data_IF_086755956181
#
_entry.id   IF_086755956181
#
_cell.length_a   1.000
_cell.length_b   1.000
_cell.length_c   1.000
_cell.angle_alpha   90.00
_cell.angle_beta   90.00
_cell.angle_gamma   90.00
#
_symmetry.space_group_name_H-M   'P 1'
#
loop_
_entity.id
_entity.type
_entity.pdbx_description
1 polymer ?
#
# COMPACT_ATOMS: atom_id res chain seq x y z
N UNK A 1 -11.72 17.14 10.82
CA UNK A 1 -10.55 18.02 10.32
C UNK A 1 -10.76 19.31 10.21
N UNK A 2 -10.48 19.70 9.11
CA UNK A 2 -10.19 21.12 8.22
C UNK A 2 -11.15 22.23 8.52
N UNK A 3 -12.40 21.73 8.60
CA UNK A 3 -13.81 22.42 9.24
C UNK A 3 -13.81 22.79 10.12
N UNK A 4 -13.65 21.71 11.39
CA UNK A 4 -13.93 22.05 12.72
C UNK A 4 -12.51 23.20 13.41
N UNK A 5 -11.35 22.89 12.73
CA UNK A 5 -10.09 24.12 12.87
C UNK A 5 -10.47 24.82 12.45
N UNK A 6 -11.38 25.55 11.49
CA UNK A 6 -11.15 26.75 10.55
C UNK A 6 -12.75 27.50 11.42
N UNK A 7 -13.62 26.52 12.09
CA UNK A 7 -14.55 27.00 12.97
C UNK A 7 -14.00 27.57 14.50
N UNK A 8 -13.02 27.02 14.76
CA UNK A 8 -12.41 27.37 16.43
C UNK A 8 -11.60 28.58 15.81
N UNK A 9 -11.06 28.87 14.58
CA UNK A 9 -10.47 30.14 14.75
C UNK A 9 -8.90 29.83 14.68
N UNK A 10 -8.96 28.64 13.79
CA UNK A 10 -7.35 27.84 14.21
C UNK A 10 -6.70 28.85 12.61
N UNK A 11 -5.43 29.08 12.91
CA UNK A 11 -4.77 29.74 11.50
C UNK A 11 -3.81 29.10 10.76
N UNK A 12 -3.38 28.38 11.31
CA UNK A 12 -2.31 27.19 10.48
C UNK A 12 -3.08 25.68 10.42
N UNK A 13 -4.17 25.63 9.01
CA UNK A 13 -4.60 24.19 9.01
C UNK A 13 -3.57 23.85 7.69
N UNK A 14 -3.36 22.90 8.32
CA UNK A 14 -3.00 21.82 7.23
C UNK A 14 -3.76 20.29 7.24
N UNK A 15 -3.78 19.64 5.74
CA UNK A 15 -4.44 18.32 5.43
C UNK A 15 -3.35 17.67 4.94
N UNK A 16 -3.47 16.30 5.45
CA UNK A 16 -2.75 15.40 4.76
C UNK A 16 -4.00 14.00 4.14
N UNK A 17 -3.82 14.04 2.32
CA UNK A 17 -4.56 12.88 1.92
C UNK A 17 -3.55 11.43 1.73
N UNK A 18 -4.75 10.79 2.82
CA UNK A 18 -3.85 9.35 2.80
C UNK A 18 -4.03 8.04 1.93
N UNK A 19 -4.84 8.63 1.02
CA UNK A 19 -5.47 7.68 0.04
C UNK A 19 -7.01 8.43 -0.53
N UNK A 20 -7.33 7.87 -1.72
CA UNK A 20 -8.86 7.56 -2.07
C UNK A 20 -9.78 6.67 -1.32
N UNK A 21 -10.59 7.39 -0.48
CA UNK A 21 -11.88 6.05 -0.20
C UNK A 21 -12.71 5.88 -1.18
N UNK A 22 -13.45 4.59 -1.11
CA UNK A 22 -14.21 4.02 -1.65
C UNK A 22 -15.01 5.18 -2.72
N UNK A 23 -15.40 6.41 -2.07
CA UNK A 23 -16.13 7.21 -2.76
C UNK A 23 -15.70 7.88 -3.90
N UNK A 24 -14.37 7.59 -4.43
CA UNK A 24 -14.46 7.77 -5.60
C UNK A 24 -13.46 6.77 -6.42
N UNK A 25 -13.34 5.56 -6.25
CA UNK A 25 -13.23 4.62 -7.11
C UNK A 25 -14.64 3.72 -7.29
N UNK A 26 -14.40 3.53 -8.42
CA UNK A 26 -15.49 2.94 -9.54
C UNK A 26 -16.66 3.55 -9.83
N UNK A 27 -18.04 3.43 -10.61
CA UNK A 27 -18.66 3.77 -11.59
C UNK A 27 -20.01 4.26 -9.74
N UNK A 28 -20.42 5.26 -9.65
CA UNK A 28 -21.10 5.35 -9.28
C UNK A 28 -22.58 5.80 -9.81
N UNK A 29 -23.43 4.86 -9.45
CA UNK A 29 -24.61 5.54 -9.85
C UNK A 29 -25.91 5.63 -8.41
N UNK A 30 -27.19 5.91 -9.51
CA UNK A 30 -28.10 6.32 -8.14
C UNK A 30 -27.48 7.15 -6.97
N UNK A 31 -28.40 6.84 -5.87
CA UNK A 31 -27.64 7.20 -4.64
C UNK A 31 -26.26 7.51 -4.14
N UNK A 32 -25.42 6.50 -4.65
CA UNK A 32 -24.00 6.98 -4.74
C UNK A 32 -23.53 7.66 -5.41
N UNK A 33 -24.24 8.02 -6.42
CA UNK A 33 -23.49 9.29 -7.60
C UNK A 33 -23.67 11.10 -6.79
N UNK A 34 -25.22 11.01 -5.65
CA UNK A 34 -24.84 12.05 -4.60
C UNK A 34 -24.30 12.30 -4.09
N UNK A 35 -24.11 10.97 -3.01
CA UNK A 35 -23.21 10.69 -2.15
C UNK A 35 -21.71 11.37 -2.38
N UNK A 36 -21.26 10.77 -3.91
CA UNK A 36 -20.43 10.99 -4.51
C UNK A 36 -19.99 12.47 -4.23
N UNK A 37 -21.17 12.98 -5.01
CA UNK A 37 -21.12 14.94 -5.37
C UNK A 37 -21.08 15.12 -3.71
N UNK A 38 -21.85 14.82 -3.16
CA UNK A 38 -21.99 15.62 -1.55
C UNK A 38 -20.32 15.49 -1.17
N UNK A 39 -19.81 14.47 -0.81
CA UNK A 39 -18.26 14.43 -0.27
C UNK A 39 -17.62 15.02 -1.32
N UNK A 40 -17.49 15.35 -2.60
CA UNK A 40 -16.75 16.27 -3.22
C UNK A 40 -16.95 17.36 -3.03
N UNK A 41 -18.11 17.33 -2.66
CA UNK A 41 -18.42 19.64 -2.30
C UNK A 41 -17.84 19.82 -1.04
N UNK A 42 -17.84 18.70 0.40
CA UNK A 42 -17.62 18.45 1.65
C UNK A 42 -15.80 19.11 1.43
N UNK A 43 -14.92 17.98 0.82
CA UNK A 43 -13.57 18.14 0.23
C UNK A 43 -13.28 19.75 -0.49
N UNK A 44 -14.37 20.03 -1.41
CA UNK A 44 -13.60 21.38 -2.07
C UNK A 44 -13.64 22.33 -0.82
N UNK A 45 -14.75 22.40 -0.08
CA UNK A 45 -15.26 23.52 0.81
C UNK A 45 -13.98 23.52 2.53
N UNK A 46 -13.89 22.07 2.73
CA UNK A 46 -12.71 21.72 3.44
C UNK A 46 -11.41 22.16 3.35
N UNK A 47 -10.74 21.70 1.62
CA UNK A 47 -9.28 22.00 1.41
C UNK A 47 -9.38 23.74 1.17
N UNK A 48 -10.08 24.23 0.47
CA UNK A 48 -10.55 25.59 0.41
C UNK A 48 -9.75 26.52 1.51
N UNK A 49 -9.60 25.68 2.63
CA UNK A 49 -9.50 26.78 4.17
C UNK A 49 -8.57 26.60 4.46
N UNK A 50 -7.94 25.22 3.75
CA UNK A 50 -6.41 25.05 4.23
C UNK A 50 -5.48 26.13 4.08
N UNK A 51 -3.91 26.07 4.61
CA UNK A 51 -3.21 26.77 4.49
C UNK A 51 -2.20 25.51 3.33
N UNK A 52 -2.01 24.56 3.34
CA UNK A 52 -1.35 23.94 2.80
C UNK A 52 -1.97 22.16 2.62
N UNK A 53 -1.87 21.29 1.46
CA UNK A 53 -2.74 20.19 1.31
C UNK A 53 -1.00 19.32 1.35
N UNK A 54 -1.12 18.10 2.03
CA UNK A 54 -0.26 17.13 1.41
C UNK A 54 -0.89 15.86 0.79
N UNK A 55 -0.50 15.61 -0.19
CA UNK A 55 -0.34 14.15 -0.65
C UNK A 55 0.54 13.17 -0.52
N UNK A 56 -0.20 11.60 -0.38
CA UNK A 56 1.42 10.52 -0.86
C UNK A 56 1.54 10.08 -2.12
N UNK A 57 0.61 10.73 -3.16
CA UNK A 57 1.50 10.13 -4.43
C UNK A 57 0.78 11.45 -5.06
N UNK A 58 1.54 11.48 -6.38
CA UNK A 58 1.38 12.29 -7.20
C UNK A 58 0.16 12.16 -7.94
N UNK A 59 -0.63 10.89 -8.13
CA UNK A 59 -2.09 10.80 -8.86
C UNK A 59 -3.18 11.19 -8.46
N UNK A 60 -3.01 11.17 -6.97
CA UNK A 60 -4.07 11.60 -6.21
C UNK A 60 -3.40 13.21 -5.86
N UNK A 61 -2.49 13.70 -6.03
CA UNK A 61 -2.63 15.26 -6.09
C UNK A 61 -3.28 15.78 -7.21
N UNK A 62 -2.66 15.28 -8.46
CA UNK A 62 -3.36 15.16 -10.07
C UNK A 62 -4.75 14.95 -9.96
N UNK A 63 -5.54 14.06 -10.37
CA UNK A 63 -6.95 13.34 -9.70
C UNK A 63 -7.68 15.03 -8.71
N UNK A 64 -7.11 15.39 -7.91
CA UNK A 64 -7.69 16.18 -7.28
C UNK A 64 -7.85 17.40 -7.54
N UNK A 65 -7.06 17.69 -8.28
CA UNK A 65 -6.64 19.42 -9.30
C UNK A 65 -7.63 18.93 -10.17
N UNK A 66 -7.67 17.74 -10.79
CA UNK A 66 -8.72 17.97 -12.29
C UNK A 66 -9.98 17.74 -11.64
N UNK A 67 -10.48 17.17 -10.64
CA UNK A 67 -11.71 16.98 -10.18
C UNK A 67 -11.94 18.42 -9.76
N UNK A 68 -11.59 19.91 -9.47
CA UNK A 68 -11.20 20.60 -8.79
C UNK A 68 -11.98 20.40 -7.66
N UNK A 69 -11.50 19.83 -6.77
CA UNK A 69 -10.93 19.23 -5.40
C UNK A 69 -10.56 20.35 -4.43
N UNK A 70 -9.33 20.69 -5.31
CA UNK A 70 -8.27 21.29 -4.54
C UNK A 70 -7.87 22.41 -5.56
N UNK A 71 -8.55 23.89 -5.30
CA UNK A 71 -8.43 24.85 -6.21
C UNK A 71 -6.51 25.06 -6.06
N UNK A 72 -6.59 25.94 -7.65
CA UNK A 72 -5.11 26.32 -7.77
C UNK A 72 -4.32 26.83 -6.82
N UNK A 73 -5.34 28.24 -6.39
CA UNK A 73 -4.51 28.88 -5.10
C UNK A 73 -4.04 28.21 -3.97
N UNK A 74 -4.79 27.34 -3.30
CA UNK A 74 -4.30 26.40 -2.62
C UNK A 74 -3.34 25.21 -2.41
N UNK A 75 -1.54 25.65 -1.91
CA UNK A 75 -0.88 25.03 -2.25
C UNK A 75 -0.69 23.38 -1.84
N UNK A 76 -0.09 22.87 -3.04
CA UNK A 76 0.32 21.61 -2.87
C UNK A 76 1.55 20.87 -2.12
N UNK A 77 1.76 19.66 -1.48
CA UNK A 77 3.28 18.85 -1.81
C UNK A 77 2.79 17.35 -1.54
N UNK A 78 3.40 16.61 -2.47
CA UNK A 78 3.72 15.39 -2.45
C UNK A 78 4.90 14.59 -1.20
N UNK A 79 4.00 14.07 -0.42
CA UNK A 79 5.36 13.51 0.60
C UNK A 79 5.35 12.03 0.47
N UNK A 80 6.38 11.05 1.05
CA UNK A 80 6.43 9.55 0.91
C UNK A 80 5.53 9.26 2.25
N UNK A 81 4.63 9.08 1.65
CA UNK A 81 3.62 8.15 2.85
C UNK A 81 3.61 8.89 4.45
N UNK A 82 3.26 8.49 5.61
CA UNK A 82 3.74 8.56 6.56
C UNK A 82 4.84 7.97 7.21
N UNK A 83 6.04 7.54 6.13
CA UNK A 83 7.21 6.77 6.44
C UNK A 83 7.11 5.53 7.48
N UNK A 84 8.35 4.98 7.69
CA UNK A 84 8.42 4.15 8.72
C UNK A 84 9.53 4.20 9.72
N UNK A 85 10.00 3.67 10.84
CA UNK A 85 10.99 3.77 11.45
C UNK A 85 11.26 2.69 11.24
N UNK A 86 12.45 3.00 10.73
CA UNK A 86 13.74 2.04 10.35
C UNK A 86 14.07 1.39 11.25
N UNK A 87 14.71 1.95 12.87
CA UNK A 87 15.22 1.60 13.93
C UNK A 87 14.34 0.35 14.40
N UNK A 88 12.92 0.74 14.48
CA UNK A 88 11.69 -0.45 14.75
C UNK A 88 11.69 -1.64 13.68
N UNK A 89 11.38 -1.22 12.42
CA UNK A 89 11.64 -2.36 11.81
C UNK A 89 12.66 -2.57 11.24
N UNK A 90 13.94 -2.82 12.43
CA UNK A 90 15.27 -3.49 11.83
C UNK A 90 15.44 -4.33 10.86
N UNK A 91 16.83 -4.62 9.79
CA UNK A 91 17.23 -5.00 8.96
C UNK A 91 16.62 -6.89 9.21
N UNK A 92 16.45 -7.33 8.73
CA UNK A 92 16.50 -8.86 9.42
C UNK A 92 16.97 -10.12 8.14
N UNK A 93 17.30 -11.18 8.63
CA UNK A 93 18.25 -12.06 7.40
C UNK A 93 17.11 -13.02 6.87
N UNK A 94 17.06 -13.32 5.73
CA UNK A 94 16.36 -13.95 4.55
C UNK A 94 15.91 -14.95 5.04
N UNK A 95 14.70 -15.76 5.22
CA UNK A 95 14.61 -17.18 5.34
C UNK A 95 15.28 -18.26 4.38
N UNK A 96 15.44 -19.47 4.80
CA UNK A 96 16.11 -19.89 3.92
C UNK A 96 15.62 -20.27 2.55
N UNK A 97 14.27 -20.80 3.22
CA UNK A 97 13.26 -21.24 2.16
C UNK A 97 12.74 -20.02 1.67
N UNK A 98 11.97 -20.14 0.15
CA UNK A 98 11.42 -19.07 -0.54
C UNK A 98 9.65 -18.97 0.21
N UNK A 99 9.83 -17.57 0.51
CA UNK A 99 8.22 -17.26 0.85
C UNK A 99 7.96 -16.16 0.82
N UNK A 100 6.62 -15.89 0.56
CA UNK A 100 5.83 -14.62 0.22
C UNK A 100 5.07 -14.34 1.38
N UNK A 101 4.60 -12.57 1.38
CA UNK A 101 3.44 -12.47 2.34
C UNK A 101 2.73 -11.16 2.11
N UNK A 102 1.60 -11.48 2.58
CA UNK A 102 0.69 -10.19 1.82
C UNK A 102 -0.16 -9.81 3.15
N UNK A 103 -0.40 -8.61 3.83
CA UNK A 103 -0.65 -8.43 4.79
C UNK A 103 -1.60 -6.85 4.62
N UNK A 104 -3.07 -7.15 5.01
CA UNK A 104 -3.72 -6.57 4.72
C UNK A 104 -5.46 -6.37 5.20
N UNK A 105 -6.25 -5.75 4.92
CA UNK A 105 -7.84 -5.44 4.89
C UNK A 105 -8.11 -7.11 4.04
N UNK A 106 -8.56 -8.05 4.22
CA UNK A 106 -8.92 -8.84 2.99
C UNK A 106 -9.94 -8.53 2.25
N UNK A 107 -9.11 -7.44 1.30
CA UNK A 107 -10.51 -6.66 0.37
C UNK A 107 -10.41 -7.19 -0.87
N UNK A 108 -11.25 -7.05 -1.94
CA UNK A 108 -11.12 -7.34 -3.25
C UNK A 108 -9.90 -6.29 -3.89
N UNK A 109 -10.25 -4.59 -3.28
CA UNK A 109 -9.24 -4.26 -4.31
C UNK A 109 -7.53 -3.86 -3.62
N UNK A 110 -7.58 -4.84 -2.64
CA UNK A 110 -6.04 -5.23 -2.22
C UNK A 110 -5.21 -6.27 -3.13
N UNK A 111 -5.87 -6.89 -4.03
CA UNK A 111 -5.69 -7.55 -4.57
C UNK A 111 -5.20 -9.19 -4.08
N UNK A 112 -6.35 -9.65 -2.45
CA UNK A 112 -6.07 -10.97 -1.90
C UNK A 112 -6.39 -11.85 -2.98
N UNK A 113 -7.38 -12.21 -3.75
CA UNK A 113 -7.51 -12.57 -4.65
C UNK A 113 -6.78 -13.47 -5.84
N UNK A 114 -5.90 -11.88 -6.39
CA UNK A 114 -4.62 -12.75 -7.24
C UNK A 114 -3.76 -13.00 -7.00
N UNK A 115 -3.60 -12.91 -5.36
CA UNK A 115 -2.40 -13.63 -4.29
C UNK A 115 -2.43 -14.78 -4.67
N UNK A 116 -4.07 -15.12 -3.92
CA UNK A 116 -4.28 -16.61 -4.00
C UNK A 116 -4.04 -17.01 -4.88
N UNK A 117 -4.98 -16.82 -6.57
CA UNK A 117 -4.58 -17.53 -7.39
C UNK A 117 -3.26 -17.67 -7.95
N UNK A 118 -2.58 -16.57 -7.82
CA UNK A 118 -1.17 -16.82 -8.36
C UNK A 118 -0.06 -17.74 -7.39
N UNK A 119 -0.37 -17.93 -6.00
CA UNK A 119 0.30 -18.89 -5.28
C UNK A 119 -0.25 -19.76 -5.41
N UNK A 120 -1.55 -20.99 -6.21
CA UNK A 120 -1.96 -21.72 -6.19
C UNK A 120 -1.25 -21.78 -7.53
N UNK A 121 -1.12 -21.29 -8.97
CA UNK A 121 -0.15 -21.17 -10.11
C UNK A 121 1.22 -21.55 -9.67
N UNK A 122 1.75 -21.19 -8.86
CA UNK A 122 3.05 -20.83 -8.10
C UNK A 122 3.39 -22.53 -7.44
N UNK A 123 2.29 -22.95 -6.88
CA UNK A 123 2.52 -24.07 -5.89
C UNK A 123 2.37 -25.47 -6.78
N UNK A 124 1.77 -25.08 -8.11
CA UNK A 124 1.90 -26.14 -9.07
C UNK A 124 3.24 -26.54 -9.54
N UNK A 125 4.30 -25.51 -9.79
CA UNK A 125 5.31 -25.58 -10.22
C UNK A 125 6.47 -25.85 -8.90
N UNK A 126 6.13 -25.12 -8.02
CA UNK A 126 7.21 -25.38 -6.53
C UNK A 126 5.99 -25.31 -5.36
N UNK A 127 5.71 -26.56 -5.01
CA UNK A 127 4.68 -27.13 -4.10
C UNK A 127 5.57 -27.02 -2.26
N UNK A 128 6.92 -26.61 -2.36
CA UNK A 128 7.45 -26.15 -0.80
C UNK A 128 7.35 -24.88 -0.49
N UNK A 129 7.22 -23.61 -1.76
CA UNK A 129 6.86 -22.10 -1.48
C UNK A 129 5.85 -22.01 -0.70
N UNK A 130 6.17 -21.44 0.65
CA UNK A 130 5.02 -20.76 1.30
C UNK A 130 4.29 -19.51 0.95
N UNK A 131 3.34 -19.38 1.17
CA UNK A 131 2.34 -18.08 0.70
C UNK A 131 1.35 -17.53 2.48
N UNK A 132 2.03 -16.63 2.70
CA UNK A 132 1.05 -16.55 4.07
C UNK A 132 0.38 -15.00 3.66
N UNK A 133 -0.68 -15.35 4.45
CA UNK A 133 -1.59 -14.07 4.27
C UNK A 133 -1.79 -13.91 6.07
N UNK A 134 -1.74 -12.21 6.23
CA UNK A 134 -2.02 -11.60 7.57
C UNK A 134 -3.16 -10.80 6.99
N UNK A 135 -4.17 -10.55 7.69
CA UNK A 135 -5.18 -9.72 8.19
C UNK A 135 -6.72 -10.25 8.86
N UNK A 136 -7.67 -9.43 8.31
CA UNK A 136 -8.93 -9.65 8.51
C UNK A 136 -10.02 -9.46 7.89
N UNK A 137 -10.89 -10.37 7.73
CA UNK A 137 -12.64 -10.07 6.63
C UNK A 137 -12.69 -8.94 7.15
N UNK A 138 -13.11 -8.10 6.34
CA UNK A 138 -14.00 -6.16 6.81
C UNK A 138 -15.20 -6.67 6.25
N UNK A 139 -16.04 -5.80 7.08
CA UNK A 139 -17.21 -5.61 6.76
C UNK A 139 -18.10 -4.96 5.07
N UNK A 140 -16.74 -4.28 4.69
CA UNK A 140 -16.79 -3.80 3.51
C UNK A 140 -17.17 -4.72 2.30
N UNK A 141 -18.86 -4.47 1.41
CA UNK A 141 -18.75 -5.12 0.05
C UNK A 141 -17.93 -5.51 -0.22
N UNK A 142 -16.19 -5.20 -0.55
CA UNK A 142 -15.71 -5.98 -1.67
C UNK A 142 -14.84 -6.73 -0.81
N UNK A 143 -15.70 -6.96 0.53
CA UNK A 143 -14.20 -7.95 1.70
C UNK A 143 -14.20 -9.53 0.64
N UNK A 144 -13.09 -10.21 1.21
CA UNK A 144 -13.31 -11.13 0.79
C UNK A 144 -13.87 -12.40 1.62
N UNK A 145 -14.97 -13.07 1.02
CA UNK A 145 -16.14 -13.83 2.08
C UNK A 145 -15.25 -15.33 2.90
N UNK A 146 -15.63 -15.44 4.21
CA UNK A 146 -15.07 -16.57 4.92
C UNK A 146 -15.07 -18.08 3.50
N UNK A 147 -15.88 -18.05 2.95
CA UNK A 147 -16.05 -19.23 2.18
C UNK A 147 -14.99 -19.14 1.22
N UNK A 148 -14.44 -18.06 0.12
CA UNK A 148 -13.13 -17.83 -0.33
C UNK A 148 -11.86 -18.34 0.25
N UNK A 149 -12.18 -17.43 1.76
CA UNK A 149 -10.84 -17.96 2.73
C UNK A 149 -10.41 -19.41 2.54
N UNK A 150 -11.79 -19.91 3.54
CA UNK A 150 -11.59 -21.24 3.46
C UNK A 150 -11.00 -22.07 2.60
N UNK A 151 -11.47 -21.97 1.19
CA UNK A 151 -11.33 -22.64 0.20
C UNK A 151 -9.68 -22.70 0.24
N UNK A 152 -9.11 -21.46 0.12
CA UNK A 152 -7.53 -21.10 -0.12
C UNK A 152 -6.88 -22.24 0.85
N UNK A 153 -7.83 -21.98 2.25
CA UNK A 153 -6.67 -22.80 3.44
C UNK A 153 -6.77 -24.30 3.09
N UNK A 154 -8.05 -24.77 2.64
CA UNK A 154 -8.26 -25.92 2.31
C UNK A 154 -7.27 -26.62 1.01
N UNK A 155 -7.19 -26.01 0.41
CA UNK A 155 -6.41 -26.39 -1.11
C UNK A 155 -4.60 -26.05 -1.12
N UNK A 156 -4.66 -25.63 0.34
CA UNK A 156 -2.73 -25.52 0.48
C UNK A 156 -2.09 -24.24 0.17
N UNK A 157 -3.35 -23.70 -0.44
CA UNK A 157 -2.29 -22.68 -1.48
C UNK A 157 -2.29 -21.43 -0.32
N UNK A 158 -2.60 -20.66 0.74
CA UNK A 158 -2.64 -19.67 1.33
C UNK A 158 -2.51 -20.42 2.94
N UNK A 159 -1.57 -19.64 3.73
CA UNK A 159 -0.97 -19.88 5.23
C UNK A 159 -1.72 -19.13 5.54
N UNK A 160 -3.22 -18.89 6.18
CA UNK A 160 -3.81 -17.76 6.88
C UNK A 160 -3.61 -17.58 9.04
N UNK A 161 -2.88 -16.70 8.79
CA UNK A 161 -1.89 -16.19 10.05
C UNK A 161 -3.48 -15.33 10.73
N UNK A 162 -4.00 -15.01 9.91
CA UNK A 162 -4.92 -14.03 11.29
C UNK A 162 -4.50 -12.58 11.59
N UNK A 163 -4.96 -11.89 11.91
CA UNK A 163 -5.09 -10.44 12.07
C UNK A 163 -3.66 -10.33 13.37
N UNK A 164 -2.68 -10.08 13.16
CA UNK A 164 -1.83 -9.64 13.80
C UNK A 164 -1.35 -7.89 14.60
N UNK A 165 -1.41 -8.15 15.97
CA UNK A 165 -0.91 -6.71 16.43
C UNK A 165 0.82 -5.99 16.05
N UNK A 166 1.03 -7.05 16.27
CA UNK A 166 2.82 -6.93 15.29
C UNK A 166 3.16 -7.78 14.22
N UNK A 167 3.54 -7.23 13.08
CA UNK A 167 3.78 -8.07 11.85
C UNK A 167 5.53 -8.19 11.67
N UNK A 168 6.11 -7.63 12.39
CA UNK A 168 7.76 -7.57 12.48
C UNK A 168 8.33 -9.16 11.81
N UNK A 169 7.59 -9.94 13.24
CA UNK A 169 7.80 -11.77 12.88
C UNK A 169 6.94 -12.47 11.68
N UNK A 170 6.12 -12.22 11.04
CA UNK A 170 5.81 -12.51 9.99
C UNK A 170 6.67 -12.03 8.64
N UNK A 171 7.12 -11.01 8.85
CA UNK A 171 7.53 -9.91 7.76
C UNK A 171 9.26 -10.62 7.35
N UNK A 172 9.59 -10.55 9.00
CA UNK A 172 11.28 -11.20 9.15
C UNK A 172 11.21 -12.79 8.36
N UNK A 173 10.09 -13.51 8.70
CA UNK A 173 9.48 -14.86 8.49
C UNK A 173 9.49 -14.88 6.65
N UNK A 174 9.13 -13.91 5.82
CA UNK A 174 9.17 -13.94 4.37
C UNK A 174 10.34 -13.40 3.38
N UNK A 175 10.54 -13.87 2.40
CA UNK A 175 11.38 -13.79 1.34
C UNK A 175 11.27 -12.12 0.28
N UNK A 176 9.78 -12.53 0.37
CA UNK A 176 9.28 -11.16 -0.47
C UNK A 176 7.90 -10.74 -0.29
N UNK A 177 7.68 -9.76 -0.27
CA UNK A 177 6.60 -9.14 0.03
C UNK A 177 5.56 -8.88 -1.31
N UNK A 178 4.24 -9.31 -0.98
CA UNK A 178 3.51 -8.95 -1.96
C UNK A 178 2.05 -8.35 -1.56
N UNK A 179 2.04 -6.87 -2.70
CA UNK A 179 0.71 -6.03 -2.45
C UNK A 179 0.16 -5.67 -3.99
N UNK A 180 -0.53 -6.61 -4.11
CA UNK A 180 -1.04 -6.48 -5.65
C UNK A 180 -2.44 -5.69 -5.70
N UNK A 181 -2.54 -4.72 -4.73
CA UNK A 181 -3.58 -3.87 -4.61
C UNK A 181 -3.65 -2.34 -5.80
N UNK A 182 -4.90 -2.62 -5.67
CA UNK A 182 -5.47 -1.77 -7.25
C UNK A 182 -4.66 -0.33 -6.91
N UNK A 183 -5.02 0.34 -6.01
CA UNK A 183 -5.04 1.66 -5.72
C UNK A 183 -4.64 1.44 -4.01
N UNK A 184 -3.49 2.51 -3.59
CA UNK A 184 -2.96 3.04 -2.38
C UNK A 184 -2.35 4.55 -1.97
N UNK A 185 -2.83 4.80 -0.86
CA UNK A 185 -1.74 6.48 -0.68
C UNK A 185 -0.53 6.33 -0.85
N UNK A 186 -0.01 5.41 -0.14
CA UNK A 186 1.46 4.99 0.02
C UNK A 186 1.42 3.33 1.09
N UNK A 187 1.35 2.39 1.18
CA UNK A 187 0.87 1.33 1.90
C UNK A 187 2.22 1.35 2.75
N UNK A 188 2.01 1.67 4.42
CA UNK A 188 2.61 1.20 5.24
C UNK A 188 2.95 0.21 5.18
N UNK A 189 2.56 -0.85 5.00
CA UNK A 189 3.24 -2.35 5.73
C UNK A 189 4.32 -2.64 4.20
N UNK A 190 4.35 -2.35 2.86
CA UNK A 190 5.11 -2.25 2.33
C UNK A 190 6.79 -1.55 2.74
N UNK A 191 6.19 -0.54 3.12
CA UNK A 191 7.38 0.57 3.84
C UNK A 191 8.15 -0.12 5.40
N UNK A 192 7.69 -1.10 5.45
CA UNK A 192 7.75 -2.11 6.72
C UNK A 192 8.70 -3.25 6.37
N UNK A 193 8.21 -4.09 5.27
CA UNK A 193 8.98 -4.67 4.40
C UNK A 193 10.21 -4.68 4.03
N UNK A 194 10.04 -3.32 2.89
CA UNK A 194 11.51 -2.46 2.80
C UNK A 194 12.33 -2.27 3.75
N UNK A 195 11.86 -1.72 4.78
CA UNK A 195 13.01 -1.54 6.11
C UNK A 195 13.19 -2.57 6.95
N UNK A 196 12.85 -3.82 6.84
CA UNK A 196 13.41 -5.20 6.90
C UNK A 196 13.73 -5.78 6.16
N UNK A 197 14.41 -5.06 4.73
CA UNK A 197 15.12 -5.46 3.78
C UNK A 197 14.25 -6.78 2.71
N UNK A 198 13.40 -5.91 2.75
CA UNK A 198 12.34 -7.72 2.03
C UNK A 198 12.82 -7.23 0.12
N UNK A 199 12.54 -7.75 -1.12
CA UNK A 199 12.14 -7.51 -2.09
C UNK A 199 10.34 -7.51 -2.04
N UNK A 200 10.01 -6.55 -2.73
CA UNK A 200 8.82 -5.96 -3.43
C UNK A 200 7.96 -6.85 -4.71
N UNK A 201 7.25 -7.25 -4.74
CA UNK A 201 6.27 -7.08 -5.73
C UNK A 201 4.95 -6.09 -5.46
N UNK A 202 4.56 -5.38 -6.72
CA UNK A 202 3.09 -4.56 -6.19
C UNK A 202 3.10 -4.14 -7.59
N UNK A 203 2.02 -3.58 -7.81
CA UNK A 203 1.13 -2.97 -8.96
C UNK A 203 1.69 -1.45 -9.20
N UNK A 204 1.55 -1.55 -10.95
CA UNK A 204 2.22 -0.39 -11.53
C UNK A 204 0.41 0.56 -11.18
N UNK A 205 0.20 0.92 -9.79
CA UNK A 205 -1.44 1.54 -9.62
C UNK A 205 -0.13 2.70 -8.61
N UNK A 206 -1.36 3.84 -8.38
CA UNK A 206 -1.43 4.74 -7.74
C UNK A 206 -0.92 4.56 -6.28
N UNK A 207 -0.18 5.31 -5.70
CA UNK A 207 0.74 4.50 -4.86
C UNK A 207 1.45 3.54 -4.25
N UNK A 208 1.21 2.46 -4.96
CA UNK A 208 2.28 0.97 -5.41
C UNK A 208 3.30 1.66 -5.72
N UNK A 209 2.90 1.93 -7.26
CA UNK A 209 4.44 2.49 -7.97
C UNK A 209 5.20 3.07 -7.30
N UNK A 210 5.25 3.88 -6.16
CA UNK A 210 6.40 4.96 -5.91
C UNK A 210 7.06 4.16 -4.81
N UNK A 211 7.00 2.87 -4.56
CA UNK A 211 7.80 2.09 -3.54
C UNK A 211 8.26 1.05 -4.00
N UNK A 212 8.21 1.15 -5.28
CA UNK A 212 9.35 0.22 -6.61
C UNK A 212 9.39 0.87 -7.49
N UNK A 213 10.92 0.33 -7.69
CA UNK A 213 11.58 1.20 -9.03
C UNK A 213 11.86 -0.67 -10.05
N UNK A 214 10.88 -0.91 -10.57
CA UNK A 214 10.93 -1.97 -11.56
C UNK A 214 12.52 -2.77 -11.61
N UNK A 215 12.72 -4.29 -11.75
CA UNK A 215 13.85 -4.99 -11.34
C UNK A 215 15.19 -4.24 -10.61
N UNK A 216 15.02 -3.51 -9.70
CA UNK A 216 15.99 -3.24 -8.72
C UNK A 216 15.48 -3.24 -7.15
N UNK A 217 14.53 -3.15 -6.98
CA UNK A 217 14.29 -3.17 -5.28
C UNK A 217 12.77 -4.24 -5.51
N UNK A 218 12.44 -4.64 -6.27
CA UNK A 218 10.96 -6.17 -6.78
C UNK A 218 10.68 -5.15 -8.02
N UNK A 219 9.81 -5.93 -8.52
CA UNK A 219 8.73 -5.66 -9.77
C UNK A 219 7.45 -5.23 -9.53
N UNK A 220 6.91 -4.37 -10.24
CA UNK A 220 5.56 -3.89 -10.40
C UNK A 220 5.13 -4.31 -11.65
N UNK A 221 3.69 -5.45 -11.72
CA UNK A 221 2.58 -5.91 -12.24
C UNK A 221 1.32 -5.30 -12.90
N UNK A 222 0.72 -5.22 -13.74
CA UNK A 222 -0.11 -4.64 -13.95
C UNK A 222 -1.54 -4.88 -12.83
N UNK A 223 -2.35 -4.19 -12.58
CA UNK A 223 -3.55 -4.30 -11.89
C UNK A 223 -4.74 -5.64 -12.16
N UNK A 224 -4.99 -6.68 -11.14
CA UNK A 224 -5.45 -7.79 -11.78
C UNK A 224 -5.28 -8.75 -12.53
N UNK A 225 -3.62 -8.78 -13.06
CA UNK A 225 -2.69 -9.69 -13.49
C UNK A 225 -2.34 -10.95 -12.94
N UNK A 226 -3.03 -11.81 -12.90
CA UNK A 226 -2.56 -13.17 -12.17
C UNK A 226 -1.23 -13.43 -12.55
N UNK A 227 -1.31 -13.59 -14.05
CA UNK A 227 -0.22 -14.30 -14.39
C UNK A 227 1.34 -13.59 -14.60
N UNK A 228 0.99 -12.17 -14.91
CA UNK A 228 2.17 -11.36 -14.44
C UNK A 228 2.85 -11.86 -12.92
N UNK A 229 1.84 -11.40 -11.80
CA UNK A 229 2.12 -11.46 -11.08
C UNK A 229 2.72 -13.15 -10.20
N UNK A 230 2.16 -14.54 -10.82
CA UNK A 230 2.52 -15.58 -10.43
C UNK A 230 4.16 -15.66 -11.29
N UNK A 231 4.40 -14.88 -12.83
CA UNK A 231 5.62 -15.17 -12.94
C UNK A 231 6.80 -14.18 -12.33
N UNK A 232 6.25 -12.92 -12.09
CA UNK A 232 6.75 -12.33 -10.87
C UNK A 232 7.51 -13.07 -10.01
N UNK A 233 6.54 -13.74 -9.15
CA UNK A 233 7.35 -14.70 -8.03
C UNK A 233 8.03 -15.93 -8.55
N UNK A 234 7.57 -16.79 -9.59
CA UNK A 234 8.87 -17.65 -9.68
C UNK A 234 9.97 -17.27 -10.44
N UNK A 235 10.19 -16.26 -11.03
CA UNK A 235 11.74 -15.04 -11.45
C UNK A 235 12.43 -15.63 -10.14
N UNK A 236 11.45 -14.84 -8.94
CA UNK A 236 12.09 -14.82 -7.73
C UNK A 236 12.25 -15.37 -6.91
N UNK A 237 11.75 -17.18 -7.41
CA UNK A 237 12.34 -18.15 -6.11
C UNK A 237 13.49 -18.95 -6.98
N UNK A 238 13.56 -18.45 -8.64
CA UNK A 238 14.64 -19.39 -9.44
C UNK A 238 15.82 -18.59 -8.63
N UNK A 239 15.53 -16.94 -8.47
CA UNK A 239 16.77 -16.13 -7.94
C UNK A 239 17.04 -15.58 -7.05
N UNK A 240 17.27 -16.51 -6.48
CA UNK A 240 17.55 -16.48 -4.47
C UNK A 240 18.78 -15.17 -4.22
N UNK A 241 19.45 -15.01 -5.20
CA UNK A 241 20.62 -14.13 -4.83
C UNK A 241 19.91 -12.33 -5.26
N UNK A 242 19.25 -12.44 -6.39
CA UNK A 242 18.07 -11.43 -7.43
C UNK A 242 17.40 -10.99 -5.65
N UNK A 243 16.47 -11.55 -4.83
CA UNK A 243 15.57 -11.53 -3.85
C UNK A 243 16.81 -10.51 -2.98
N UNK A 244 18.00 -11.03 -2.81
CA UNK A 244 19.22 -10.81 -1.51
C UNK A 244 19.17 -9.13 -2.11
N UNK A 245 19.82 -9.57 -3.01
CA UNK A 245 20.09 -7.55 -4.07
C UNK A 245 18.69 -6.80 -4.16
N UNK A 246 17.69 -7.24 -4.04
CA UNK A 246 16.18 -6.44 -4.23
C UNK A 246 16.10 -5.73 -2.77
N UNK A 247 16.33 -6.77 -1.90
CA UNK A 247 15.99 -6.26 -0.36
C UNK A 247 16.74 -5.51 0.22
N UNK A 248 18.19 -5.70 0.07
CA UNK A 248 19.31 -4.58 -0.19
C UNK A 248 18.60 -2.96 -0.07
N UNK A 249 18.67 -3.04 -1.65
CA UNK A 249 18.00 -1.78 -2.25
C UNK A 249 16.41 -0.92 -1.63
N UNK A 250 15.80 -2.39 -1.17
CA UNK A 250 14.19 -1.96 -0.34
C UNK A 250 14.69 -1.21 0.75
N UNK A 251 15.38 -1.75 1.56
CA UNK A 251 16.54 -1.21 2.99
C UNK A 251 17.26 0.17 2.65
N UNK A 252 17.64 0.04 1.96
CA UNK A 252 18.60 1.58 1.48
C UNK A 252 17.14 2.85 0.48
N UNK A 253 16.25 2.22 -0.01
CA UNK A 253 15.03 3.06 -0.03
C UNK A 253 14.58 3.40 1.33
N UNK A 254 14.25 2.64 1.82
CA UNK A 254 13.45 2.89 3.24
C UNK A 254 14.08 3.50 3.75
N UNK A 255 15.34 3.50 4.35
CA UNK A 255 16.40 4.52 5.02
C UNK A 255 16.49 6.06 3.91
N UNK A 256 16.45 6.19 2.89
CA UNK A 256 16.84 7.38 2.29
C UNK A 256 15.92 7.99 2.07
N UNK A 257 14.32 7.88 1.71
CA UNK A 257 13.16 8.15 1.04
C UNK A 257 12.30 7.98 2.19
N UNK A 258 11.75 7.23 2.87
CA UNK A 258 10.34 6.82 3.44
C UNK A 258 10.75 6.53 5.09
N UNK A 259 12.15 7.24 5.52
CA UNK A 259 12.49 6.86 7.07
C UNK A 259 11.31 8.52 7.67
N UNK A 260 10.71 7.81 8.90
CA UNK A 260 9.92 8.56 9.73
C UNK A 260 10.29 10.12 10.12
N UNK A 261 11.46 9.95 10.03
CA UNK A 261 11.99 11.73 10.98
C UNK A 261 12.32 12.27 10.02
N UNK A 262 13.08 11.71 8.61
CA UNK A 262 13.29 12.74 7.29
C UNK A 262 11.73 13.24 6.98
N UNK A 263 11.04 12.00 6.65
CA UNK A 263 9.64 12.73 6.10
C UNK A 263 8.34 13.45 6.89
N UNK A 264 8.75 13.57 8.48
CA UNK A 264 7.98 14.37 9.36
C UNK A 264 8.86 15.67 9.44
N UNK A 265 10.62 15.97 9.45
CA UNK A 265 11.31 16.76 8.80
C UNK A 265 10.99 17.55 7.74
N UNK A 266 10.48 16.83 6.74
CA UNK A 266 10.63 17.72 5.36
C UNK A 266 8.84 18.34 5.28
N UNK A 267 7.97 17.55 6.15
CA UNK A 267 6.74 18.05 6.19
C UNK A 267 6.51 19.17 7.15
N UNK A 268 7.12 19.55 8.56
CA UNK A 268 7.17 20.24 9.35
C UNK A 268 7.89 21.64 8.39
N UNK A 269 8.99 21.20 7.90
CA UNK A 269 9.65 22.69 7.49
C UNK A 269 8.82 22.93 6.03
N UNK A 270 7.70 22.37 5.15
CA UNK A 270 6.82 23.01 4.55
C UNK A 270 5.45 23.44 5.23
N UNK A 271 5.30 23.73 6.77
CA UNK A 271 4.78 23.65 7.20
C UNK A 271 5.23 25.07 7.48
N UNK A 272 6.22 25.21 7.86
CA UNK A 272 7.40 26.71 8.76
C UNK A 272 7.40 26.19 10.09
N UNK A 273 7.48 25.26 10.48
CA UNK A 273 7.85 24.76 11.54
C UNK A 273 9.24 24.06 11.96
#
# INVERSE_FOLDING_TARGET
>A
GSLAAWLGGGRNRFALITGLGYAFTGEATGLRKLLRALIQQLYRFSLSRNRLVFFQNPDDEALFRQLNLLKPAIPSRVVNGSGVDVAEYALSPLPETPSFLLIARLLGDKGVREYAQAAALVKQRFPDVTFRLVGWIDDNPDAISQAELDAWIAAGSIEFMGKLSDVRAAIANCSVYVLPSYREGTPRTVLEAMAMGRAVITTDAPGCRETVVDGRNGYLVPVQDVSALSESMIKLIENPEQVAAMGARSRQMAEEKYDVHKVNKAMLKEMGL
#
